data_IF_500998914646
#
_entry.id   IF_500998914646
#
_cell.length_a   1.000
_cell.length_b   1.000
_cell.length_c   1.000
_cell.angle_alpha   90.00
_cell.angle_beta   90.00
_cell.angle_gamma   90.00
#
_symmetry.space_group_name_H-M   'P 1'
#
loop_
_entity.id
_entity.type
_entity.pdbx_description
1 polymer ?
#
# COMPACT_ATOMS: atom_id res chain seq x y z
N UNK A 1 9.51 -18.30 5.00
CA UNK A 1 8.85 -19.45 5.54
C UNK A 1 7.26 -19.79 5.36
N UNK A 2 6.44 -19.13 5.67
CA UNK A 2 5.40 -18.89 6.00
C UNK A 2 4.53 -18.59 4.74
N UNK A 3 5.12 -17.37 3.87
CA UNK A 3 4.92 -17.22 2.78
C UNK A 3 4.88 -17.97 1.31
N UNK A 4 6.35 -18.92 1.26
CA UNK A 4 6.63 -20.02 0.87
C UNK A 4 5.43 -21.29 1.49
N UNK A 5 5.25 -21.24 2.33
CA UNK A 5 4.48 -22.38 2.85
C UNK A 5 2.74 -22.24 2.44
N UNK A 6 2.94 -21.01 1.99
CA UNK A 6 0.83 -21.19 1.64
C UNK A 6 0.39 -22.23 0.64
N UNK A 7 -0.51 -22.40 0.93
CA UNK A 7 -1.37 -23.38 -0.19
C UNK A 7 -1.58 -23.03 -1.94
N UNK A 8 -0.67 -23.74 -2.76
CA UNK A 8 -0.79 -23.73 -3.99
C UNK A 8 -2.17 -22.97 -4.61
N UNK A 9 -1.89 -21.90 -5.34
CA UNK A 9 -3.01 -21.00 -5.46
C UNK A 9 -3.33 -19.88 -5.13
N UNK A 10 -3.08 -19.51 -3.41
CA UNK A 10 -2.95 -18.81 -2.80
C UNK A 10 -2.66 -16.65 -3.48
N UNK A 11 -3.74 -16.36 -3.56
CA UNK A 11 -3.28 -15.07 -4.10
C UNK A 11 -2.88 -14.15 -2.60
N UNK A 12 -1.92 -13.46 -3.27
CA UNK A 12 -1.83 -12.56 -1.72
C UNK A 12 -1.43 -10.61 -2.34
N UNK A 13 -2.82 -10.30 -1.67
CA UNK A 13 -3.01 -8.69 -1.64
C UNK A 13 -1.70 -8.03 -0.90
N UNK A 14 -0.72 -7.47 -1.66
CA UNK A 14 0.28 -6.49 -1.49
C UNK A 14 0.15 -5.24 -1.94
N UNK A 15 0.45 -4.17 -0.80
CA UNK A 15 0.66 -2.90 -1.27
C UNK A 15 2.36 -1.97 -0.49
N UNK A 16 2.87 -1.37 -1.03
CA UNK A 16 3.49 -0.49 -0.42
C UNK A 16 3.64 0.55 0.12
N UNK A 17 4.31 1.20 0.77
CA UNK A 17 4.58 2.14 1.35
C UNK A 17 6.05 2.87 1.33
N UNK A 18 6.07 4.43 0.59
CA UNK A 18 6.73 5.15 -0.08
C UNK A 18 7.16 6.60 0.37
N UNK A 19 8.19 6.67 0.88
CA UNK A 19 9.05 8.19 1.03
C UNK A 19 9.90 8.76 -0.09
N UNK A 20 9.83 9.67 0.24
CA UNK A 20 11.23 10.76 -0.64
C UNK A 20 10.68 10.19 -2.16
N UNK A 21 9.70 10.72 -2.18
CA UNK A 21 9.14 10.98 -3.69
C UNK A 21 8.02 12.45 -3.96
N UNK A 22 7.70 13.30 -4.80
CA UNK A 22 7.32 14.72 -4.86
C UNK A 22 6.49 14.01 -5.75
N UNK A 23 5.21 13.34 -5.58
CA UNK A 23 4.18 13.18 -6.99
C UNK A 23 3.71 13.97 -7.49
N UNK A 24 3.65 15.17 -7.37
CA UNK A 24 3.44 16.03 -8.40
C UNK A 24 4.55 16.74 -9.45
N UNK A 25 5.68 16.69 -9.30
CA UNK A 25 7.03 16.86 -10.00
C UNK A 25 7.40 15.47 -10.38
N UNK A 26 7.64 14.39 -10.15
CA UNK A 26 8.42 12.78 -10.65
C UNK A 26 7.42 11.86 -10.79
N UNK A 27 7.16 10.82 -11.43
CA UNK A 27 7.27 9.68 -11.61
C UNK A 27 7.93 8.40 -10.62
N UNK A 28 7.22 6.92 -10.44
CA UNK A 28 8.03 6.34 -9.45
C UNK A 28 9.35 5.94 -10.24
N UNK A 29 9.41 5.98 -11.32
CA UNK A 29 10.76 5.50 -12.10
C UNK A 29 12.00 5.97 -11.68
N UNK A 30 12.86 5.38 -10.85
CA UNK A 30 14.01 6.05 -10.34
C UNK A 30 13.72 6.35 -9.18
N UNK A 31 12.37 7.23 -8.77
CA UNK A 31 12.31 7.63 -7.65
C UNK A 31 11.58 7.03 -6.31
N UNK A 32 11.90 7.71 -5.29
CA UNK A 32 11.11 7.40 -3.95
C UNK A 32 11.37 5.67 -3.57
N UNK A 33 11.67 5.79 -2.02
CA UNK A 33 12.22 4.63 -1.18
C UNK A 33 11.31 3.89 -0.55
N UNK A 34 11.16 2.59 -0.51
CA UNK A 34 10.13 2.05 0.10
C UNK A 34 10.36 1.45 1.93
N UNK A 35 9.48 2.23 2.34
CA UNK A 35 9.64 2.37 3.60
C UNK A 35 9.10 0.71 4.72
N UNK A 36 7.81 0.73 3.96
CA UNK A 36 7.25 -0.93 4.43
C UNK A 36 7.03 -1.89 3.16
N UNK A 37 5.96 -2.85 3.20
CA UNK A 37 5.32 -3.35 2.63
C UNK A 37 4.44 -4.05 3.23
N UNK A 38 3.15 -3.82 2.72
CA UNK A 38 2.06 -5.00 3.79
C UNK A 38 1.61 -6.77 2.63
N UNK A 39 1.39 -7.18 3.36
CA UNK A 39 0.92 -8.63 2.67
C UNK A 39 0.02 -9.65 3.50
N UNK A 40 -1.74 -9.24 2.61
CA UNK A 40 -2.73 -10.49 2.91
C UNK A 40 -2.67 -11.74 2.37
N UNK A 41 -2.73 -12.57 2.92
CA UNK A 41 -3.01 -13.43 2.04
C UNK A 41 -4.26 -14.97 2.38
N UNK A 42 -5.48 -13.88 2.50
CA UNK A 42 -6.51 -14.93 3.40
C UNK A 42 -6.32 -15.15 5.04
N UNK A 43 -7.49 -15.48 5.00
CA UNK A 43 -7.84 -15.59 6.89
C UNK A 43 -7.49 -16.74 7.48
N UNK A 44 -6.89 -17.74 6.59
CA UNK A 44 -6.22 -19.13 7.17
C UNK A 44 -4.91 -19.27 7.49
N UNK A 45 -4.12 -18.21 6.72
CA UNK A 45 -2.80 -17.85 6.53
C UNK A 45 -2.21 -16.99 8.05
N UNK A 46 -1.03 -18.03 8.99
CA UNK A 46 -0.69 -17.37 9.81
C UNK A 46 0.54 -17.08 9.86
N UNK A 47 1.54 -15.85 9.87
CA UNK A 47 2.51 -15.36 9.61
C UNK A 47 3.12 -15.28 10.92
N UNK A 48 2.66 -15.79 12.41
CA UNK A 48 3.34 -15.80 13.52
C UNK A 48 2.56 -14.84 14.47
N UNK A 49 1.94 -14.06 13.97
CA UNK A 49 0.68 -13.14 14.66
C UNK A 49 -0.48 -13.12 14.86
N UNK A 50 -0.79 -14.74 14.38
CA UNK A 50 -2.27 -14.82 14.33
C UNK A 50 -2.40 -15.44 12.65
N UNK A 51 -3.84 -16.31 12.33
CA UNK A 51 -4.26 -16.29 11.29
C UNK A 51 -5.30 -15.04 11.18
N UNK A 52 -5.34 -14.81 9.75
CA UNK A 52 -5.73 -13.61 8.75
C UNK A 52 -5.24 -12.02 9.30
N UNK A 53 -3.94 -12.47 9.76
CA UNK A 53 -2.98 -11.38 10.08
C UNK A 53 -2.31 -10.76 8.83
N UNK A 54 -2.29 -9.44 8.88
CA UNK A 54 -1.05 -8.69 7.52
C UNK A 54 0.05 -9.20 7.98
N UNK A 55 0.94 -9.50 7.23
CA UNK A 55 2.16 -9.05 7.24
C UNK A 55 2.74 -8.39 6.83
N UNK A 56 3.15 -7.92 7.90
CA UNK A 56 4.17 -6.26 7.84
C UNK A 56 5.50 -6.15 7.90
N UNK A 57 6.47 -5.94 7.04
CA UNK A 57 7.76 -5.98 6.33
C UNK A 57 8.28 -4.21 6.90
N UNK A 58 8.82 -4.12 7.72
CA UNK A 58 9.47 -3.05 8.16
C UNK A 58 10.83 -2.43 7.04
N UNK A 59 11.03 -1.58 6.33
CA UNK A 59 12.14 -1.08 6.20
C UNK A 59 13.20 0.22 6.45
N UNK A 60 12.50 0.73 7.00
CA UNK A 60 12.83 1.99 8.10
C UNK A 60 14.00 1.84 8.81
N UNK A 61 15.11 3.04 9.62
CA UNK A 61 15.54 3.10 10.21
C UNK A 61 16.38 1.33 10.59
N UNK A 62 16.65 1.01 11.52
CA UNK A 62 17.72 -0.36 12.18
C UNK A 62 16.72 -1.74 11.12
N UNK A 63 15.80 -1.76 10.65
CA UNK A 63 14.81 -2.47 10.20
C UNK A 63 15.63 -1.98 8.18
N UNK A 64 15.84 -1.45 7.66
CA UNK A 64 16.55 -1.10 6.24
C UNK A 64 17.34 -2.48 5.89
N UNK A 65 16.75 -3.09 4.80
CA UNK A 65 17.32 -3.75 3.86
C UNK A 65 16.24 -5.02 4.87
N UNK A 66 15.33 -5.38 5.50
CA UNK A 66 14.71 -6.46 5.82
C UNK A 66 14.14 -6.90 4.67
N UNK A 67 13.51 -5.49 4.01
CA UNK A 67 12.33 -5.82 2.38
C UNK A 67 13.52 -6.99 1.89
N UNK A 68 14.85 -6.72 1.13
CA UNK A 68 15.61 -7.76 0.43
C UNK A 68 15.65 -9.35 1.04
N UNK A 69 15.50 -9.50 2.32
CA UNK A 69 15.14 -10.64 2.77
C UNK A 69 13.41 -11.40 1.93
N UNK A 70 12.90 -10.64 1.61
CA UNK A 70 11.94 -11.30 0.95
C UNK A 70 11.85 -11.21 -0.99
N UNK A 71 12.70 -10.29 -1.53
CA UNK A 71 13.71 -10.24 -2.71
C UNK A 71 13.19 -11.55 -3.60
N UNK A 72 14.02 -13.18 -3.15
CA UNK A 72 13.48 -14.08 -3.76
C UNK A 72 12.10 -14.49 -4.31
N UNK A 73 11.09 -13.77 -2.79
CA UNK A 73 9.64 -14.23 -2.93
C UNK A 73 8.96 -13.33 -4.35
N UNK A 74 9.07 -11.97 -3.64
CA UNK A 74 8.54 -11.23 -4.69
C UNK A 74 9.30 -10.83 -6.24
N UNK A 75 10.79 -11.45 -6.43
CA UNK A 75 10.87 -11.69 -8.02
C UNK A 75 10.55 -13.44 -8.19
N UNK A 76 9.55 -14.12 -7.44
CA UNK A 76 8.97 -15.20 -7.84
C UNK A 76 7.55 -15.32 -8.66
N UNK A 77 7.83 -15.83 -10.18
CA UNK A 77 6.77 -15.82 -11.06
C UNK A 77 5.55 -16.50 -10.60
N UNK A 78 5.67 -17.59 -9.86
CA UNK A 78 4.57 -18.53 -9.42
C UNK A 78 4.17 -18.08 -8.12
N UNK A 79 4.16 -17.19 -7.19
CA UNK A 79 3.82 -16.48 -6.43
C UNK A 79 2.76 -15.47 -7.11
N UNK A 80 1.47 -15.56 -6.80
CA UNK A 80 0.54 -14.72 -7.38
C UNK A 80 0.58 -13.44 -6.21
N UNK A 81 0.59 -12.52 -7.16
CA UNK A 81 1.06 -10.87 -5.99
C UNK A 81 -0.98 -10.30 -6.88
N UNK A 82 -1.26 -9.82 -6.09
CA UNK A 82 -2.66 -8.47 -6.44
C UNK A 82 -2.83 -7.17 -5.75
N UNK A 83 -2.96 -6.30 -6.29
CA UNK A 83 -2.11 -4.86 -6.30
C UNK A 83 -3.37 -3.67 -6.37
N UNK A 84 -3.12 -2.96 -5.85
CA UNK A 84 -4.22 -1.66 -6.16
C UNK A 84 -3.10 -0.50 -6.79
N UNK A 85 -3.18 -0.28 -8.51
CA UNK A 85 -2.80 0.27 -9.18
C UNK A 85 -0.97 0.07 -9.04
N UNK A 86 -0.01 -1.06 -9.39
CA UNK A 86 0.48 -2.33 -9.83
C UNK A 86 1.52 -1.26 -10.42
N UNK A 87 1.25 -0.72 -11.28
CA UNK A 87 2.39 0.48 -12.15
C UNK A 87 3.54 0.98 -11.08
N UNK A 88 2.64 1.77 -9.83
CA UNK A 88 3.63 2.01 -8.61
C UNK A 88 4.06 1.45 -8.19
N UNK A 89 3.35 0.50 -7.62
CA UNK A 89 4.47 -0.30 -6.44
C UNK A 89 5.96 -1.11 -7.00
N UNK A 90 4.97 -1.86 -8.46
CA UNK A 90 6.42 -2.14 -9.22
C UNK A 90 7.69 -1.90 -9.60
N UNK A 91 7.17 -0.34 -9.89
CA UNK A 91 8.67 0.68 -9.96
C UNK A 91 9.03 1.07 -8.59
N UNK A 92 8.80 1.02 -7.40
CA UNK A 92 9.43 1.70 -6.17
C UNK A 92 10.15 0.26 -5.77
N UNK A 93 9.33 -0.81 -6.18
CA UNK A 93 10.31 -1.87 -5.38
C UNK A 93 11.80 -2.53 -6.69
N UNK A 94 11.67 -2.07 -8.08
CA UNK A 94 12.40 -1.77 -8.60
C UNK A 94 13.35 -0.88 -8.45
N UNK A 95 13.33 0.23 -8.16
CA UNK A 95 14.48 1.53 -7.17
C UNK A 95 15.24 0.70 -5.93
N UNK A 96 14.43 -0.73 -5.15
CA UNK A 96 14.98 -1.39 -4.13
C UNK A 96 15.52 -1.99 -4.98
N UNK A 97 15.72 -1.98 -6.20
CA UNK A 97 16.81 -3.62 -6.85
C UNK A 97 15.92 -4.66 -6.79
N UNK A 98 14.72 -4.58 -6.57
CA UNK A 98 13.70 -6.04 -6.62
C UNK A 98 12.86 -5.70 -7.40
N UNK A 99 12.85 -7.06 -8.79
CA UNK A 99 11.95 -7.10 -10.12
C UNK A 99 10.63 -8.01 -9.89
N UNK A 100 9.83 -7.63 -9.14
CA UNK A 100 8.99 -7.98 -9.02
C UNK A 100 7.93 -8.41 -10.00
N UNK A 101 7.62 -9.53 -9.69
CA UNK A 101 7.36 -10.75 -10.77
C UNK A 101 6.01 -11.42 -10.32
N UNK A 102 5.18 -12.46 -10.98
CA UNK A 102 3.96 -12.87 -10.65
C UNK A 102 2.40 -12.13 -10.43
N UNK A 103 2.56 -10.96 -11.88
CA UNK A 103 1.43 -10.54 -11.16
C UNK A 103 0.39 -10.77 -11.32
N UNK A 104 -0.88 -11.35 -10.31
CA UNK A 104 -2.20 -12.24 -10.74
C UNK A 104 -3.01 -11.40 -11.03
N UNK A 105 -2.96 -9.81 -10.76
CA UNK A 105 -4.08 -8.90 -10.92
C UNK A 105 -3.90 -7.67 -10.17
N UNK A 106 -4.78 -6.23 -10.98
CA UNK A 106 -4.40 -5.18 -9.79
C UNK A 106 -5.92 -3.93 -10.26
N UNK A 107 -6.77 -4.40 -9.13
CA UNK A 107 -7.98 -4.15 -8.62
C UNK A 107 -8.58 -2.68 -9.08
N UNK A 108 -7.92 -2.22 -9.39
CA UNK A 108 -8.10 -0.42 -10.57
C UNK A 108 -8.07 -1.06 -12.20
N UNK A 109 -7.14 -1.61 -12.31
CA UNK A 109 -7.71 -2.09 -13.72
C UNK A 109 -8.52 -3.26 -14.08
N UNK A 110 -8.64 -3.97 -13.36
CA UNK A 110 -9.85 -5.39 -13.22
C UNK A 110 -11.24 -3.99 -13.18
N UNK A 111 -11.24 -3.12 -12.06
CA UNK A 111 -12.53 -2.35 -12.33
C UNK A 111 -12.80 -1.67 -13.38
N UNK A 112 -12.07 -1.35 -13.93
CA UNK A 112 -11.92 -0.12 -15.18
C UNK A 112 -12.63 -1.16 -16.67
N UNK A 113 -11.93 -2.67 -16.26
CA UNK A 113 -12.22 -3.37 -17.54
C UNK A 113 -13.60 -4.47 -17.30
N UNK A 114 -14.20 -4.45 -16.37
CA UNK A 114 -15.70 -4.93 -15.90
C UNK A 114 -16.78 -3.43 -15.82
N UNK A 115 -16.49 -1.91 -15.73
CA UNK A 115 -17.31 -0.99 -15.70
C UNK A 115 -16.66 0.32 -16.40
N UNK A 116 -16.28 0.78 -17.52
CA UNK A 116 -15.34 2.07 -17.49
C UNK A 116 -16.01 3.13 -17.54
N UNK A 117 -17.56 3.12 -17.56
CA UNK A 117 -18.22 3.71 -17.27
C UNK A 117 -18.24 4.57 -15.90
N UNK A 118 -17.43 4.26 -14.94
CA UNK A 118 -17.68 4.41 -13.58
C UNK A 118 -16.87 6.07 -13.45
N UNK A 119 -15.87 5.96 -14.28
CA UNK A 119 -15.25 7.39 -14.40
C UNK A 119 -16.24 8.33 -14.87
N UNK A 120 -17.42 8.51 -15.06
CA UNK A 120 -18.34 9.33 -15.23
C UNK A 120 -19.67 9.77 -14.47
N UNK A 121 -19.49 9.22 -13.49
CA UNK A 121 -20.79 8.48 -12.79
C UNK A 121 -20.28 9.73 -11.96
N UNK A 122 -21.74 10.67 -11.69
CA UNK A 122 -22.18 12.14 -10.45
C UNK A 122 -21.71 11.82 -9.46
N UNK A 123 -22.07 10.84 -8.82
CA UNK A 123 -22.60 10.62 -7.53
C UNK A 123 -21.87 9.55 -7.09
N UNK A 124 -20.51 9.97 -7.53
CA UNK A 124 -19.34 8.58 -6.80
C UNK A 124 -19.16 7.35 -8.08
N UNK A 125 -17.93 7.55 -7.93
CA UNK A 125 -17.23 6.39 -8.94
C UNK A 125 -16.10 5.91 -9.11
N UNK A 126 -15.39 6.00 -10.31
CA UNK A 126 -14.24 5.91 -10.86
C UNK A 126 -13.59 4.91 -9.97
N UNK A 127 -11.85 4.53 -9.92
CA UNK A 127 -11.34 3.31 -9.93
C UNK A 127 -10.38 3.41 -8.70
N UNK A 128 -10.51 4.30 -7.67
CA UNK A 128 -9.83 4.62 -6.38
C UNK A 128 -9.65 3.16 -5.70
N UNK A 129 -9.37 2.81 -4.79
CA UNK A 129 -9.59 1.59 -3.69
C UNK A 129 -10.32 2.69 -2.66
N UNK A 130 -10.85 3.83 -2.44
CA UNK A 130 -12.01 4.28 -1.54
C UNK A 130 -13.40 4.27 -2.73
N UNK A 131 -13.09 4.35 -3.64
CA UNK A 131 -14.73 4.22 -4.45
C UNK A 131 -14.85 2.86 -4.29
N UNK A 132 -13.85 1.76 -4.89
CA UNK A 132 -13.71 0.39 -5.21
C UNK A 132 -15.08 -0.07 -4.20
N UNK A 133 -14.23 -0.25 -2.64
CA UNK A 133 -14.73 -0.74 -1.55
C UNK A 133 -16.02 -0.18 -0.93
N UNK A 134 -16.04 1.49 -0.99
CA UNK A 134 -17.37 2.13 -0.98
C UNK A 134 -18.58 1.04 -1.81
N UNK A 135 -18.48 1.01 -3.48
CA UNK A 135 -19.29 1.12 -4.06
C UNK A 135 -19.60 -0.75 -4.24
N UNK A 136 -18.49 -1.20 -4.08
CA UNK A 136 -18.56 -3.25 -4.18
C UNK A 136 -18.87 -3.63 -3.00
N UNK A 137 -18.11 -3.03 -1.89
CA UNK A 137 -18.55 -3.99 -0.64
C UNK A 137 -18.96 -3.22 0.48
N UNK A 138 -19.99 -2.35 0.22
CA UNK A 138 -20.21 -1.69 1.32
C UNK A 138 -19.49 -0.89 2.25
N UNK A 139 -18.20 -0.83 2.05
CA UNK A 139 -17.47 -0.29 3.07
C UNK A 139 -16.65 -0.01 2.39
N UNK A 140 -16.51 1.67 3.09
CA UNK A 140 -15.63 2.95 2.85
C UNK A 140 -14.14 2.58 3.39
N UNK A 141 -13.34 3.06 2.75
CA UNK A 141 -11.71 2.51 3.52
C UNK A 141 -11.78 4.56 3.75
N UNK A 142 -11.39 4.27 5.12
CA UNK A 142 -10.52 6.04 5.57
C UNK A 142 -9.82 6.30 5.03
N UNK A 143 -10.03 7.59 4.47
CA UNK A 143 -9.16 8.24 3.88
C UNK A 143 -7.89 8.65 4.85
N UNK A 144 -6.23 8.64 4.56
CA UNK A 144 -5.38 9.13 4.98
C UNK A 144 -5.23 10.40 5.42
N UNK A 145 -6.36 11.33 5.29
CA UNK A 145 -6.30 12.43 5.86
C UNK A 145 -7.51 12.85 6.81
N UNK A 146 -7.80 11.74 6.77
CA UNK A 146 -9.13 11.66 7.61
C UNK A 146 -8.40 10.77 9.14
N UNK A 147 -7.29 9.89 8.88
CA UNK A 147 -6.88 9.16 9.94
C UNK A 147 -5.72 10.25 10.61
N UNK A 148 -4.84 11.01 9.94
CA UNK A 148 -3.64 11.51 10.11
C UNK A 148 -3.11 12.84 10.29
N UNK A 149 -4.17 13.48 9.08
CA UNK A 149 -4.73 15.09 9.15
C UNK A 149 -4.42 15.72 10.33
N UNK A 150 -3.52 16.22 10.52
CA UNK A 150 -3.29 17.16 11.22
C UNK A 150 -3.09 18.47 10.53
N UNK A 151 -3.42 19.93 11.63
CA UNK A 151 -3.82 21.41 11.52
C UNK A 151 -2.90 21.18 11.11
N UNK A 152 -2.17 22.06 10.04
CA UNK A 152 -1.43 22.84 9.58
C UNK A 152 -0.86 24.34 10.28
N UNK A 153 0.21 24.53 10.97
CA UNK A 153 0.60 25.16 11.79
C UNK A 153 0.87 26.72 10.88
N UNK A 154 0.18 27.77 11.55
CA UNK A 154 0.47 29.14 10.83
C UNK A 154 1.69 30.00 11.59
N UNK A 155 2.36 30.93 10.62
CA UNK A 155 3.50 31.92 11.13
C UNK A 155 3.52 32.10 12.71
N UNK A 156 2.47 32.31 12.81
CA UNK A 156 2.00 32.85 14.30
C UNK A 156 1.86 31.59 15.39
N UNK A 157 2.09 30.56 15.37
CA UNK A 157 1.82 29.10 15.86
C UNK A 157 -0.05 28.65 15.93
N UNK A 158 -0.61 29.75 15.61
CA UNK A 158 -1.81 28.73 15.61
C UNK A 158 -2.08 27.97 14.81
N UNK A 159 -3.51 27.02 14.74
CA UNK A 159 -3.63 26.28 14.10
C UNK A 159 -4.34 26.77 12.46
N UNK A 160 -4.10 26.43 11.73
CA UNK A 160 -4.97 26.33 10.46
C UNK A 160 -5.80 25.49 10.39
N UNK A 161 -6.58 25.81 9.14
CA UNK A 161 -8.02 25.18 8.70
C UNK A 161 -7.37 23.78 7.76
N UNK A 162 -6.15 23.86 7.24
CA UNK A 162 -5.68 23.00 5.94
C UNK A 162 -5.43 21.98 7.01
N UNK A 163 -5.54 20.65 6.64
CA UNK A 163 -4.91 19.82 7.40
C UNK A 163 -3.67 19.20 6.49
N UNK A 164 -2.97 18.41 6.94
CA UNK A 164 -1.50 18.33 6.22
C UNK A 164 -1.37 16.57 7.04
N UNK A 165 -0.94 15.66 6.15
CA UNK A 165 -0.54 14.45 6.62
C UNK A 165 0.66 14.46 6.85
N UNK A 166 1.37 14.51 8.18
CA UNK A 166 2.53 14.07 8.27
C UNK A 166 3.48 12.74 7.13
N UNK A 167 5.00 13.26 7.10
CA UNK A 167 5.42 12.09 6.58
C UNK A 167 5.27 10.95 6.85
N UNK A 168 4.96 9.52 5.75
CA UNK A 168 5.11 8.28 6.05
C UNK A 168 6.11 8.19 7.44
N UNK A 169 7.64 8.32 6.98
CA UNK A 169 8.44 7.91 8.01
C UNK A 169 7.90 8.35 9.76
N UNK A 170 7.66 9.66 9.69
CA UNK A 170 6.84 9.91 11.17
C UNK A 170 5.47 9.07 11.85
N UNK A 171 4.62 8.49 10.30
CA UNK A 171 3.47 8.12 10.95
C UNK A 171 3.66 6.45 11.39
N UNK A 172 4.75 6.13 10.73
CA UNK A 172 4.97 4.58 10.93
C UNK A 172 5.91 4.36 11.94
N UNK A 173 6.05 5.70 12.42
CA UNK A 173 7.10 5.84 14.13
C UNK A 173 6.41 6.25 15.14
N UNK A 174 4.76 6.57 15.32
CA UNK A 174 4.37 7.45 16.28
C UNK A 174 3.46 6.46 16.47
N UNK A 175 3.59 6.08 18.02
CA UNK A 175 2.79 4.93 18.59
C UNK A 175 1.13 5.19 18.42
N UNK A 176 0.85 6.12 18.11
CA UNK A 176 -0.45 7.04 18.22
C UNK A 176 -1.06 6.65 17.06
N UNK A 177 -0.27 6.67 15.92
CA UNK A 177 -0.71 6.39 14.39
C UNK A 177 -0.50 5.03 14.27
N UNK A 178 0.84 4.32 14.52
CA UNK A 178 0.86 3.02 14.05
C UNK A 178 -0.16 1.84 13.85
N UNK A 179 -1.11 2.02 15.12
CA UNK A 179 -1.82 0.68 14.84
C UNK A 179 -2.78 1.49 14.15
N UNK A 180 -3.20 2.37 13.52
CA UNK A 180 -3.90 2.25 12.30
C UNK A 180 -3.64 2.58 10.98
N UNK A 181 -2.21 2.97 10.80
CA UNK A 181 -1.29 2.41 9.62
C UNK A 181 -1.07 1.06 9.58
N UNK A 182 -0.79 -0.02 10.38
CA UNK A 182 -0.49 -1.41 10.06
C UNK A 182 -1.87 -2.39 9.87
#
# INVERSE_FOLDING_TARGET
AALRAAPPGTVHACDTEVADIDLKEVGPVGNGRVTCVSIYSGPDIDFGTGKGKTLWIDNLDEAEGVLQEFKEWFEDPQARKAWHNYGFDRHVLYNEGIDCQGFYGDTMHMARLWDSSREKRANGGGYSLEALTRDLLGRRKVPMKELFGKPRRRKDGSEGKVLEVPDVRTLQRDPHTFGAWV
#
